data_IF_638648811571
#
_entry.id   IF_638648811571
#
_cell.length_a   1.000
_cell.length_b   1.000
_cell.length_c   1.000
_cell.angle_alpha   90.00
_cell.angle_beta   90.00
_cell.angle_gamma   90.00
#
_symmetry.space_group_name_H-M   'P 1'
#
loop_
_entity.id
_entity.type
_entity.pdbx_description
1 polymer ?
#
# COMPACT_ATOMS: atom_id res chain seq x y z
N UNK A 1 8.11 13.94 -10.00
CA UNK A 1 8.31 12.48 -9.69
C UNK A 1 8.40 12.22 -8.27
N UNK A 2 7.59 10.93 -7.41
CA UNK A 2 8.31 11.17 -6.25
C UNK A 2 8.78 9.81 -6.05
N UNK A 3 10.26 9.73 -4.62
CA UNK A 3 10.63 8.72 -4.71
C UNK A 3 9.51 7.70 -3.69
N UNK A 4 8.81 6.46 -4.05
CA UNK A 4 8.49 5.68 -3.38
C UNK A 4 9.46 4.65 -2.80
N UNK A 5 9.23 4.79 -0.91
CA UNK A 5 9.78 4.05 -0.42
C UNK A 5 9.61 2.89 0.44
N UNK A 6 9.43 1.45 0.19
CA UNK A 6 8.63 0.30 0.65
C UNK A 6 9.01 0.17 2.06
N UNK A 7 8.00 0.04 3.27
CA UNK A 7 8.25 -0.32 4.27
C UNK A 7 7.62 -2.01 4.60
N UNK A 8 9.05 -2.21 5.19
CA UNK A 8 9.60 -4.24 5.24
C UNK A 8 9.67 -4.58 3.89
N UNK A 9 10.71 -5.26 3.75
CA UNK A 9 11.67 -6.18 2.73
C UNK A 9 11.52 -7.35 3.15
N UNK A 10 10.26 -8.19 3.32
CA UNK A 10 10.06 -9.49 4.22
C UNK A 10 8.94 -9.68 2.81
N UNK A 11 8.36 -11.11 2.36
CA UNK A 11 7.70 -11.28 1.48
C UNK A 11 6.86 -10.62 0.97
N UNK A 12 5.98 -10.13 1.90
CA UNK A 12 5.27 -8.79 2.00
C UNK A 12 5.46 -8.05 0.80
N UNK A 13 6.42 -7.36 1.30
CA UNK A 13 7.60 -6.05 0.41
C UNK A 13 8.09 -6.52 -0.67
N UNK A 14 8.09 -7.57 -0.49
CA UNK A 14 8.68 -8.08 -2.52
C UNK A 14 7.54 -8.19 -2.86
N UNK A 15 6.53 -8.55 -2.73
CA UNK A 15 5.19 -8.35 -3.33
C UNK A 15 4.72 -6.91 -3.47
N UNK A 16 4.66 -6.57 -2.55
CA UNK A 16 4.59 -4.89 -2.70
C UNK A 16 5.21 -4.41 -3.96
N UNK A 17 6.46 -4.49 -3.75
CA UNK A 17 7.71 -4.25 -5.38
C UNK A 17 6.87 -4.43 -6.29
N UNK A 18 6.54 -5.64 -6.76
CA UNK A 18 6.00 -6.01 -7.94
C UNK A 18 4.66 -4.94 -8.38
N UNK A 19 3.83 -4.69 -7.11
CA UNK A 19 2.42 -4.42 -7.29
C UNK A 19 2.80 -2.96 -7.52
N UNK A 20 3.92 -2.74 -6.85
CA UNK A 20 3.93 -0.74 -6.94
C UNK A 20 4.65 -0.90 -8.21
N UNK A 21 5.16 -1.77 -9.04
CA UNK A 21 5.60 -1.15 -10.84
C UNK A 21 4.27 -1.80 -11.35
N UNK A 22 3.45 -2.38 -10.95
CA UNK A 22 2.26 -2.73 -12.11
C UNK A 22 1.22 -1.72 -11.55
N UNK A 23 1.02 -0.89 -10.40
CA UNK A 23 0.04 -0.09 -10.21
C UNK A 23 0.33 1.62 -11.15
N UNK A 24 -0.84 2.19 -11.17
CA UNK A 24 -1.52 3.19 -12.08
C UNK A 24 -0.64 4.31 -11.54
N UNK A 25 0.55 5.17 -12.21
CA UNK A 25 1.40 6.29 -12.03
C UNK A 25 2.78 5.80 -11.78
N UNK A 26 3.36 4.53 -11.82
CA UNK A 26 4.47 3.85 -11.70
C UNK A 26 5.28 4.41 -12.77
N UNK A 27 6.37 5.12 -13.19
CA UNK A 27 7.34 5.96 -13.65
C UNK A 27 6.85 6.96 -14.25
N UNK A 28 5.54 7.35 -13.94
CA UNK A 28 5.07 8.47 -14.19
C UNK A 28 5.01 10.25 -13.12
N UNK A 29 4.10 9.51 -12.35
CA UNK A 29 4.21 10.23 -10.87
C UNK A 29 5.21 9.71 -9.30
N UNK A 30 5.01 8.23 -9.63
CA UNK A 30 6.31 7.82 -8.75
C UNK A 30 7.18 6.85 -9.45
N UNK A 31 8.98 6.53 -8.70
CA UNK A 31 9.57 5.69 -9.21
C UNK A 31 9.90 4.60 -7.78
N UNK A 32 10.91 4.05 -7.45
CA UNK A 32 10.82 3.10 -6.66
C UNK A 32 12.48 3.01 -5.86
N UNK A 33 12.33 3.76 -5.27
CA UNK A 33 13.84 4.59 -4.67
C UNK A 33 14.48 2.78 -3.56
N UNK A 34 13.56 2.58 -3.05
CA UNK A 34 14.10 1.14 -2.30
C UNK A 34 13.16 0.39 -1.25
N UNK A 35 13.89 -0.03 -0.04
CA UNK A 35 13.02 -0.77 1.04
C UNK A 35 13.65 0.28 2.37
N UNK A 36 13.21 -0.02 3.16
CA UNK A 36 13.48 0.63 4.82
C UNK A 36 12.60 -0.95 5.58
N UNK A 37 13.84 -1.31 6.22
CA UNK A 37 13.57 -2.65 7.22
C UNK A 37 14.83 -2.68 8.26
N UNK A 38 14.26 -2.77 9.48
CA UNK A 38 15.33 -2.96 10.64
C UNK A 38 16.09 -4.25 10.76
N UNK A 39 15.90 -5.03 9.97
CA UNK A 39 16.69 -6.19 9.44
C UNK A 39 17.60 -5.69 7.82
N UNK A 40 18.26 -5.21 8.46
CA UNK A 40 19.38 -4.80 7.22
C UNK A 40 19.90 -6.40 5.96
N UNK A 41 19.53 -7.24 6.29
CA UNK A 41 20.08 -8.45 6.14
C UNK A 41 18.78 -9.51 4.88
N UNK A 42 17.58 -8.68 5.06
CA UNK A 42 16.53 -9.22 4.48
C UNK A 42 16.11 -9.76 3.59
N UNK A 43 16.71 -9.04 2.12
CA UNK A 43 17.17 -9.31 0.94
C UNK A 43 18.73 -10.40 0.56
N UNK A 44 19.08 -10.46 1.56
CA UNK A 44 20.69 -11.04 1.21
C UNK A 44 20.77 -12.30 -0.11
N UNK A 45 19.44 -13.21 -0.08
CA UNK A 45 19.06 -14.12 -0.71
C UNK A 45 17.87 -14.11 -1.52
N UNK A 46 17.94 -12.47 -2.17
CA UNK A 46 16.86 -12.57 -2.99
C UNK A 46 17.36 -11.49 -3.91
N UNK A 47 17.64 -11.77 -5.55
CA UNK A 47 18.06 -10.87 -6.25
C UNK A 47 17.26 -10.26 -7.13
N UNK A 48 17.47 -9.05 -8.09
CA UNK A 48 16.94 -7.99 -8.53
C UNK A 48 15.48 -7.65 -7.52
N UNK A 49 15.72 -6.71 -6.43
CA UNK A 49 15.37 -5.74 -5.55
C UNK A 49 15.93 -4.60 -5.19
N UNK A 50 15.07 -3.19 -5.51
CA UNK A 50 16.08 -2.66 -5.10
C UNK A 50 16.83 -2.60 -3.52
N UNK A 51 17.38 -2.36 -3.34
CA UNK A 51 18.96 -2.06 -1.79
C UNK A 51 17.14 -2.00 -0.59
N UNK A 52 17.66 -1.67 0.53
CA UNK A 52 17.32 -1.41 1.90
C UNK A 52 17.99 -0.67 1.74
N UNK A 53 17.90 0.90 1.98
CA UNK A 53 18.16 2.21 2.09
C UNK A 53 18.62 2.38 3.18
N UNK A 54 17.66 1.97 4.19
CA UNK A 54 17.97 2.15 5.89
C UNK A 54 17.14 1.89 6.97
N UNK A 55 17.19 1.51 7.95
CA UNK A 55 16.91 0.91 9.07
C UNK A 55 14.93 1.53 9.05
N UNK A 56 13.84 1.25 9.27
CA UNK A 56 12.26 2.12 9.96
C UNK A 56 12.70 3.03 10.90
N UNK A 57 13.18 2.47 12.20
CA UNK A 57 13.70 3.11 12.83
C UNK A 57 14.53 4.25 12.92
N UNK A 58 13.79 5.54 13.44
CA UNK A 58 14.80 6.51 13.31
C UNK A 58 14.64 7.31 12.11
N UNK A 59 13.85 6.45 10.70
CA UNK A 59 13.87 7.33 9.35
C UNK A 59 13.51 8.44 9.29
N UNK A 60 14.11 9.29 8.68
CA UNK A 60 13.47 10.65 8.50
C UNK A 60 13.18 10.48 6.85
N UNK A 61 11.67 11.11 6.49
CA UNK A 61 11.35 11.05 5.34
C UNK A 61 11.83 12.72 4.83
N UNK A 62 12.04 12.03 3.50
CA UNK A 62 12.54 13.51 2.87
C UNK A 62 10.99 14.24 1.82
N UNK A 63 11.05 15.09 1.52
CA UNK A 63 9.80 16.23 0.85
C UNK A 63 9.80 15.22 -0.27
N UNK A 64 10.24 14.51 -1.12
CA UNK A 64 9.75 14.15 -2.32
C UNK A 64 9.58 12.61 -2.09
N UNK A 65 9.62 12.12 -1.12
CA UNK A 65 9.43 10.52 -0.21
C UNK A 65 8.06 10.44 -0.61
N UNK A 66 7.47 9.06 -0.97
CA UNK A 66 6.38 8.89 -0.39
C UNK A 66 6.33 7.28 -0.01
N UNK A 67 5.42 6.77 0.87
CA UNK A 67 5.74 5.55 1.55
C UNK A 67 4.56 4.42 0.95
N UNK A 68 4.55 3.48 1.52
CA UNK A 68 3.58 1.99 1.55
C UNK A 68 4.46 1.28 2.16
N UNK A 69 3.31 0.32 2.88
CA UNK A 69 3.99 -0.67 4.09
C UNK A 69 3.37 -2.04 4.07
N UNK A 70 4.32 -2.30 3.75
CA UNK A 70 3.98 -4.10 3.95
C UNK A 70 3.58 -4.84 5.31
N UNK A 71 4.59 -4.31 6.12
CA UNK A 71 3.83 -4.87 7.58
C UNK A 71 2.57 -5.39 8.14
N UNK A 72 2.78 -6.73 8.51
CA UNK A 72 1.31 -7.46 8.94
C UNK A 72 0.94 -6.65 9.96
N UNK A 73 -0.40 -7.51 10.36
CA UNK A 73 -0.77 -7.45 11.90
C UNK A 73 -1.07 -5.79 12.28
N UNK A 74 -1.04 -5.86 14.02
CA UNK A 74 -1.03 -4.93 14.64
C UNK A 74 -0.02 -3.40 15.07
N UNK A 75 1.03 -4.08 14.12
CA UNK A 75 2.39 -3.40 14.14
C UNK A 75 2.13 -2.25 13.18
N UNK A 76 1.02 -2.82 11.96
CA UNK A 76 1.31 -1.98 10.98
C UNK A 76 1.01 -0.29 10.67
N UNK A 77 -0.19 -0.33 12.13
CA UNK A 77 -0.56 0.97 12.09
C UNK A 77 0.22 2.13 12.91
N UNK A 78 1.00 1.53 13.61
CA UNK A 78 1.75 1.97 14.81
C UNK A 78 3.00 2.78 13.83
N UNK A 79 3.33 1.36 13.33
CA UNK A 79 4.41 1.97 11.85
C UNK A 79 4.61 3.11 11.08
N UNK A 80 3.34 2.67 10.57
CA UNK A 80 2.71 4.02 9.52
C UNK A 80 2.30 5.28 10.44
N UNK A 81 1.75 5.59 11.56
CA UNK A 81 1.89 6.83 12.50
C UNK A 81 3.03 7.06 12.57
N UNK A 82 3.94 6.63 12.94
CA UNK A 82 5.74 6.72 13.32
C UNK A 82 6.28 7.62 12.12
N UNK A 83 6.05 7.02 11.20
CA UNK A 83 6.69 7.70 9.74
C UNK A 83 5.74 8.66 9.48
N UNK A 84 4.28 8.94 9.56
CA UNK A 84 3.51 9.88 9.61
C UNK A 84 3.78 11.10 10.62
N UNK A 85 4.07 10.78 11.59
CA UNK A 85 4.07 11.89 12.97
C UNK A 85 5.85 12.47 12.87
N UNK A 86 6.64 11.72 11.38
CA UNK A 86 7.93 12.37 11.23
C UNK A 86 7.78 13.10 9.69
N UNK A 87 6.88 13.32 9.33
CA UNK A 87 6.24 13.88 8.19
C UNK A 87 5.93 12.92 7.00
N UNK A 88 6.20 12.07 7.31
CA UNK A 88 6.31 10.85 6.15
C UNK A 88 4.60 11.21 4.93
N UNK A 89 4.47 10.71 4.22
CA UNK A 89 3.13 10.74 3.42
C UNK A 89 3.10 8.97 2.78
N UNK A 90 2.16 8.49 2.77
CA UNK A 90 1.49 7.22 2.04
C UNK A 90 0.54 7.27 0.63
N UNK A 91 1.16 7.05 0.01
CA UNK A 91 1.00 6.88 -1.22
C UNK A 91 -0.23 6.06 -1.64
N UNK A 92 -1.56 6.41 -1.97
CA UNK A 92 -2.55 5.88 -2.44
C UNK A 92 -2.51 5.02 -3.95
N UNK A 93 -2.19 3.44 -3.60
CA UNK A 93 -1.74 2.50 -4.60
C UNK A 93 -2.91 2.18 -5.27
N UNK A 94 -2.92 2.32 -6.21
CA UNK A 94 -4.61 1.28 -7.40
C UNK A 94 -3.43 0.49 -8.55
N UNK A 95 -3.54 -0.94 -8.11
CA UNK A 95 -3.41 -1.08 -9.59
C UNK A 95 -3.75 -1.50 -10.76
N UNK A 96 -2.84 -1.58 -11.78
CA UNK A 96 -3.79 -1.07 -12.99
C UNK A 96 -4.94 -2.10 -13.25
N UNK A 97 -4.88 -3.41 -13.00
CA UNK A 97 -5.65 -4.25 -13.09
C UNK A 97 -7.13 -4.08 -11.94
N UNK A 98 -6.79 -3.40 -11.20
CA UNK A 98 -8.15 -3.04 -9.86
C UNK A 98 -9.58 -2.00 -11.04
N UNK A 99 -10.55 -2.90 -10.74
CA UNK A 99 -11.51 -1.67 -11.41
C UNK A 99 -12.65 -1.32 -10.14
N UNK A 100 -12.66 0.25 -10.58
CA UNK A 100 -13.26 1.19 -9.57
C UNK A 100 -14.75 1.29 -10.13
N UNK A 101 -15.48 1.46 -9.72
CA UNK A 101 -17.23 1.40 -10.42
C UNK A 101 -17.08 3.21 -10.09
N UNK A 102 -18.23 3.17 -10.81
CA UNK A 102 -18.86 4.88 -11.06
C UNK A 102 -18.78 5.69 -9.48
N UNK A 103 -18.34 6.87 -9.21
CA UNK A 103 -18.32 7.51 -7.71
C UNK A 103 -17.30 6.67 -6.57
N UNK A 104 -16.46 6.03 -6.90
CA UNK A 104 -15.65 5.52 -6.00
C UNK A 104 -14.81 6.46 -5.42
N UNK A 105 -15.00 6.24 -4.17
CA UNK A 105 -13.49 7.51 -3.47
C UNK A 105 -12.91 6.39 -2.41
N UNK A 106 -11.19 6.48 -2.85
CA UNK A 106 -10.36 5.71 -2.41
C UNK A 106 -9.72 6.73 -1.45
N UNK A 107 -9.54 6.67 -0.06
CA UNK A 107 -8.98 7.48 1.17
C UNK A 107 -7.07 7.67 0.94
N UNK A 108 -6.58 8.49 1.20
CA UNK A 108 -5.07 8.55 1.00
C UNK A 108 -4.45 7.36 1.80
N UNK A 109 -3.35 6.88 1.31
CA UNK A 109 -2.25 5.19 1.91
C UNK A 109 -3.18 4.56 1.55
N UNK A 110 -4.32 3.68 1.54
CA UNK A 110 -5.07 3.25 0.37
C UNK A 110 -4.67 2.43 -0.40
N UNK A 111 -4.22 0.92 -0.32
CA UNK A 111 -3.64 0.02 -1.20
C UNK A 111 -4.73 -0.77 -2.16
N UNK A 112 -4.95 -0.90 -3.31
CA UNK A 112 -6.05 -1.76 -3.53
C UNK A 112 -5.40 -2.28 -4.59
N UNK A 113 -4.90 -3.75 -4.29
CA UNK A 113 -4.61 -5.00 -4.90
C UNK A 113 -4.82 -5.27 -6.27
N UNK A 114 -4.02 -5.65 -7.10
CA UNK A 114 -4.53 -6.84 -8.25
C UNK A 114 -5.73 -7.62 -8.31
N UNK A 115 -6.63 -7.17 -9.64
CA UNK A 115 -7.98 -8.06 -10.11
C UNK A 115 -8.90 -7.52 -8.65
N UNK A 116 -8.88 -6.36 -8.18
CA UNK A 116 -9.86 -5.72 -7.47
C UNK A 116 -11.25 -5.34 -7.48
N UNK A 117 -12.04 -5.45 -7.60
CA UNK A 117 -13.04 -4.74 -7.40
C UNK A 117 -14.09 -4.50 -7.00
N UNK A 118 -14.39 -2.73 -7.27
CA UNK A 118 -15.04 -2.04 -5.97
C UNK A 118 -15.88 -1.34 -6.66
N UNK A 119 -17.13 -1.58 -5.89
CA UNK A 119 -18.27 -1.42 -6.67
C UNK A 119 -18.93 -0.48 -6.70
N UNK A 120 -19.67 0.70 -7.83
CA UNK A 120 -20.26 1.73 -7.69
C UNK A 120 -20.69 2.34 -6.41
N UNK A 121 -20.59 3.26 -5.95
CA UNK A 121 -20.62 4.29 -4.83
C UNK A 121 -20.27 4.30 -3.32
N UNK A 122 -19.15 2.92 -3.65
CA UNK A 122 -18.86 2.62 -2.32
C UNK A 122 -17.65 3.44 -1.77
N UNK A 123 -17.25 3.79 -0.51
CA UNK A 123 -16.27 4.50 0.30
C UNK A 123 -15.37 4.09 1.02
N UNK A 124 -14.14 3.73 0.70
CA UNK A 124 -13.09 3.39 1.12
C UNK A 124 -11.81 4.49 1.65
N UNK A 125 -11.94 4.72 3.03
CA UNK A 125 -11.73 5.37 3.66
C UNK A 125 -9.95 5.31 3.71
N UNK A 126 -9.09 5.61 4.69
CA UNK A 126 -7.75 5.60 4.45
C UNK A 126 -7.21 4.32 5.40
N UNK A 127 -5.23 4.51 4.52
CA UNK A 127 -4.44 3.50 5.39
C UNK A 127 -4.93 2.30 4.99
N UNK A 128 -6.33 1.94 4.36
CA UNK A 128 -6.31 0.28 4.29
C UNK A 128 -5.52 -0.40 2.77
N UNK A 129 -5.39 -1.51 3.67
CA UNK A 129 -4.58 -2.61 2.45
C UNK A 129 -5.73 -3.80 2.50
N UNK A 130 -5.72 -3.47 0.83
CA UNK A 130 -7.15 -4.46 0.16
C UNK A 130 -6.33 -5.22 -0.58
N UNK A 131 -6.45 -6.18 -0.11
CA UNK A 131 -5.40 -7.68 -1.07
C UNK A 131 -6.00 -7.79 -2.78
N UNK A 132 -5.48 -8.68 -3.33
CA UNK A 132 -5.07 -8.74 -4.41
C UNK A 132 -7.05 -9.79 -4.89
N UNK A 133 -7.51 -9.86 -5.66
CA UNK A 133 -8.91 -10.99 -6.07
C UNK A 133 -9.62 -10.34 -4.94
N UNK A 134 -10.02 -9.42 -4.14
CA UNK A 134 -11.19 -8.92 -3.08
C UNK A 134 -11.96 -8.27 -3.81
N UNK A 135 -13.34 -8.38 -3.94
CA UNK A 135 -14.75 -7.97 -4.11
C UNK A 135 -15.45 -6.97 -2.88
N UNK A 136 -15.38 -6.17 -3.31
CA UNK A 136 -16.16 -4.48 -2.37
C UNK A 136 -17.61 -4.70 -3.57
N UNK A 137 -18.38 -4.89 -2.81
CA UNK A 137 -19.71 -4.86 -2.94
C UNK A 137 -20.38 -3.12 -3.54
N UNK A 138 -21.26 -2.81 -4.14
CA UNK A 138 -21.61 -1.46 -4.12
C UNK A 138 -21.93 -1.21 -2.89
N UNK A 139 -22.34 0.89 -2.60
CA UNK A 139 -22.60 1.08 -1.51
C UNK A 139 -21.85 0.94 -0.71
N UNK A 140 -20.73 0.50 -0.43
CA UNK A 140 -20.79 0.24 0.66
C UNK A 140 -19.86 1.02 1.28
N UNK A 141 -19.38 1.10 3.16
CA UNK A 141 -18.43 1.67 3.24
C UNK A 141 -17.18 0.91 4.36
N UNK A 142 -16.24 1.01 3.86
CA UNK A 142 -15.08 0.70 4.91
C UNK A 142 -14.04 1.74 5.39
N UNK A 143 -14.47 1.94 6.77
CA UNK A 143 -12.99 2.97 7.43
C UNK A 143 -12.04 2.69 7.02
N UNK A 144 -10.96 2.93 8.32
CA UNK A 144 -9.89 3.38 8.09
C UNK A 144 -8.89 2.05 8.97
N UNK A 145 -7.67 2.02 8.28
CA UNK A 145 -6.68 1.10 9.07
C UNK A 145 -7.19 -0.46 8.78
N UNK A 146 -8.00 -0.77 7.75
CA UNK A 146 -8.76 -2.19 7.53
C UNK A 146 -7.41 -3.05 7.01
N UNK A 147 -7.65 -4.52 6.81
CA UNK A 147 -6.47 -5.08 6.17
C UNK A 147 -7.83 -6.17 5.65
N UNK A 148 -8.02 -6.14 4.39
CA UNK A 148 -8.92 -6.98 3.31
C UNK A 148 -8.32 -8.25 2.63
N UNK A 149 -7.89 -9.14 3.34
CA UNK A 149 -7.24 -10.53 2.69
C UNK A 149 -7.71 -10.55 1.14
N UNK A 150 -6.42 -11.85 0.31
CA UNK A 150 -7.41 -11.92 -0.85
C UNK A 150 -8.10 -12.79 -0.68
N UNK A 151 -9.31 -12.67 -1.64
CA UNK A 151 -10.08 -13.55 -1.88
C UNK A 151 -11.26 -13.12 -0.80
N UNK A 152 -11.29 -12.24 -1.03
CA UNK A 152 -12.26 -11.75 0.19
C UNK A 152 -13.70 -11.02 -0.43
N UNK A 153 -14.74 -11.16 0.06
CA UNK A 153 -16.23 -10.95 -0.76
C UNK A 153 -16.99 -9.70 0.09
N UNK A 154 -16.95 -8.65 0.16
CA UNK A 154 -18.25 -8.16 0.80
C UNK A 154 -19.30 -7.75 -0.22
N UNK A 155 -20.48 -7.87 0.48
CA UNK A 155 -21.69 -8.07 -0.37
C UNK A 155 -21.82 -6.42 -0.50
N UNK A 156 -22.88 -5.63 -1.64
CA UNK A 156 -23.58 -4.94 -1.15
C UNK A 156 -24.21 -4.16 -0.13
N UNK A 157 -23.74 -2.73 0.15
CA UNK A 157 -24.07 -2.18 1.49
C UNK A 157 -23.32 -2.50 2.77
N UNK A 158 -22.57 -3.21 2.70
CA UNK A 158 -21.34 -3.49 3.82
C UNK A 158 -21.22 -2.38 4.46
N UNK A 159 -20.88 -2.29 5.81
CA UNK A 159 -20.21 -1.00 6.90
C UNK A 159 -19.43 -1.70 7.49
#
# INVERSE_FOLDING_TARGET
MKHLIIIGAGGMGRTMYDMARESNGYGIEYDIRGFIDDNVAALDNFANYPPIIAPIQGYQPQEDEVFVCSIGGTSRQKCMEEIIGRGGKFLTMIHATARLGTNVQVGEGTIVGAFTSIGADAKVGKYNLIQSYTVVGHDSVIGNWNRIDTHVTLVGGTI
#
